data_IF_511288477246
#
_entry.id   IF_511288477246
#
_cell.length_a   1.000
_cell.length_b   1.000
_cell.length_c   1.000
_cell.angle_alpha   90.00
_cell.angle_beta   90.00
_cell.angle_gamma   90.00
#
_symmetry.space_group_name_H-M   'P 1'
#
loop_
_entity.id
_entity.type
_entity.pdbx_description
1 polymer ?
#
# COMPACT_ATOMS: atom_id res chain seq x y z
N UNK A 1 -43.35 16.88 -41.97
CA UNK A 1 -42.35 16.40 -40.40
C UNK A 1 -41.79 14.55 -41.10
N UNK A 2 -40.50 14.86 -40.58
CA UNK A 2 -40.67 13.34 -41.20
C UNK A 2 -41.18 12.39 -39.95
N UNK A 3 -41.59 11.28 -40.33
CA UNK A 3 -42.73 10.14 -39.50
C UNK A 3 -42.33 9.72 -38.14
N UNK A 4 -42.62 9.42 -37.08
CA UNK A 4 -42.10 8.97 -35.76
C UNK A 4 -42.34 7.37 -36.11
N UNK A 5 -41.00 6.79 -35.65
CA UNK A 5 -40.86 5.48 -35.49
C UNK A 5 -41.82 4.48 -34.99
N UNK A 6 -43.10 4.54 -34.40
CA UNK A 6 -44.15 4.27 -33.73
C UNK A 6 -45.56 4.27 -34.72
N UNK A 7 -45.35 4.70 -36.00
CA UNK A 7 -46.27 5.13 -36.92
C UNK A 7 -46.22 5.12 -38.39
N UNK A 8 -47.14 5.03 -39.36
CA UNK A 8 -47.23 5.09 -40.73
C UNK A 8 -47.62 6.11 -41.21
N UNK A 9 -47.86 6.52 -42.18
CA UNK A 9 -48.52 7.59 -42.74
C UNK A 9 -49.59 6.69 -43.61
N UNK A 10 -51.00 7.14 -43.79
CA UNK A 10 -51.84 6.42 -44.39
C UNK A 10 -53.20 7.51 -45.17
N UNK A 11 -52.97 7.80 -46.26
CA UNK A 11 -54.07 8.77 -47.17
C UNK A 11 -55.48 7.77 -47.29
N UNK A 12 -56.58 8.02 -46.90
CA UNK A 12 -57.99 7.33 -46.70
C UNK A 12 -58.32 8.92 -47.68
N UNK A 13 -59.86 8.39 -48.45
CA UNK A 13 -60.17 9.51 -49.39
C UNK A 13 -61.19 9.86 -47.70
N UNK A 14 -61.75 11.18 -48.41
CA UNK A 14 -62.02 12.34 -47.62
C UNK A 14 -62.02 12.09 -45.65
N UNK A 15 -60.27 12.22 -45.33
CA UNK A 15 -59.75 12.53 -44.52
C UNK A 15 -59.45 14.13 -44.44
N UNK A 16 -59.68 14.91 -43.63
CA UNK A 16 -59.25 16.61 -43.65
C UNK A 16 -58.38 16.80 -43.19
N UNK A 17 -57.31 17.77 -43.78
CA UNK A 17 -55.70 17.93 -43.51
C UNK A 17 -55.90 18.82 -42.10
N UNK A 18 -55.84 18.23 -40.69
CA UNK A 18 -56.02 18.74 -39.31
C UNK A 18 -54.74 20.04 -39.05
N UNK A 19 -55.16 20.60 -38.37
CA UNK A 19 -53.65 22.11 -38.13
C UNK A 19 -52.23 20.90 -37.70
N UNK A 20 -53.08 19.83 -37.01
CA UNK A 20 -51.77 19.05 -36.55
C UNK A 20 -50.39 18.31 -37.98
N UNK A 21 -50.82 18.61 -38.82
CA UNK A 21 -50.54 17.54 -40.17
C UNK A 21 -51.42 16.55 -40.81
N UNK A 22 -50.18 15.63 -41.11
CA UNK A 22 -50.78 14.49 -42.02
C UNK A 22 -51.35 13.60 -41.04
N UNK A 23 -52.43 12.85 -41.11
CA UNK A 23 -52.74 11.57 -40.72
C UNK A 23 -51.63 10.49 -40.11
N UNK A 24 -51.13 10.55 -39.15
CA UNK A 24 -50.37 9.35 -38.86
C UNK A 24 -50.81 8.11 -38.26
N UNK A 25 -51.03 6.68 -38.37
CA UNK A 25 -51.63 5.82 -37.77
C UNK A 25 -50.53 5.40 -36.82
N UNK A 26 -50.78 5.15 -35.76
CA UNK A 26 -49.57 4.08 -34.98
C UNK A 26 -49.67 2.17 -35.54
N UNK A 27 -48.41 2.26 -35.42
CA UNK A 27 -48.52 0.85 -35.57
C UNK A 27 -48.96 -0.31 -34.52
N UNK A 28 -49.36 -1.43 -34.75
CA UNK A 28 -49.78 -2.67 -33.63
C UNK A 28 -48.52 -2.32 -32.25
N UNK A 29 -48.94 -3.03 -31.19
CA UNK A 29 -48.39 -2.79 -30.12
C UNK A 29 -47.33 -3.91 -30.25
N UNK A 30 -46.29 -3.94 -29.95
CA UNK A 30 -45.45 -4.70 -30.64
C UNK A 30 -44.45 -4.49 -31.45
N UNK A 31 -45.16 -3.77 -32.55
CA UNK A 31 -44.11 -3.84 -34.31
C UNK A 31 -43.65 -2.28 -34.10
N UNK A 32 -43.16 -1.80 -35.24
CA UNK A 32 -42.30 -0.24 -35.39
C UNK A 32 -41.89 -0.14 -36.66
N UNK A 33 -41.76 0.77 -37.30
CA UNK A 33 -41.17 1.29 -38.65
C UNK A 33 -39.76 1.93 -38.60
N UNK A 34 -38.80 1.35 -38.85
CA UNK A 34 -37.57 1.40 -39.00
C UNK A 34 -37.38 2.89 -39.71
N UNK A 35 -36.45 3.38 -38.86
CA UNK A 35 -36.12 5.18 -39.66
C UNK A 35 -37.30 6.27 -39.33
N UNK A 36 -38.58 5.96 -39.13
CA UNK A 36 -39.93 6.61 -39.21
C UNK A 36 -40.21 6.90 -40.37
N UNK A 37 -39.96 6.51 -41.81
CA UNK A 37 -40.57 6.74 -42.89
C UNK A 37 -41.83 5.63 -43.31
N UNK A 38 -42.65 5.11 -42.83
CA UNK A 38 -43.77 4.04 -42.87
C UNK A 38 -44.68 5.40 -43.59
N UNK A 39 -44.86 4.60 -44.98
CA UNK A 39 -45.58 4.74 -45.88
C UNK A 39 -47.36 3.83 -45.79
N UNK A 40 -46.98 2.58 -45.31
CA UNK A 40 -48.25 1.80 -45.14
C UNK A 40 -48.37 0.61 -43.65
N UNK A 41 -49.24 -0.09 -43.60
CA UNK A 41 -49.17 -0.78 -42.62
C UNK A 41 -48.31 -1.54 -42.56
N UNK A 42 -47.90 -2.27 -43.56
CA UNK A 42 -46.90 -3.35 -44.19
C UNK A 42 -45.79 -3.17 -44.02
N UNK A 43 -45.18 -1.72 -43.77
CA UNK A 43 -43.69 -1.67 -43.19
C UNK A 43 -43.48 -1.42 -41.49
N UNK A 44 -44.30 -1.95 -41.03
CA UNK A 44 -44.53 -2.25 -39.34
C UNK A 44 -44.12 -3.31 -39.37
N UNK A 45 -42.56 -3.16 -38.74
CA UNK A 45 -41.76 -4.60 -38.54
C UNK A 45 -42.47 -4.73 -37.35
N UNK A 46 -41.72 -6.38 -36.60
CA UNK A 46 -41.86 -6.68 -35.31
C UNK A 46 -40.78 -6.30 -34.63
N UNK A 47 -41.05 -5.82 -33.50
CA UNK A 47 -39.41 -5.10 -32.11
C UNK A 47 -38.94 -6.32 -32.33
N UNK A 48 -37.12 -5.85 -31.87
CA UNK A 48 -36.14 -6.52 -32.08
C UNK A 48 -36.50 -7.54 -30.82
N UNK A 49 -35.50 -8.54 -30.55
CA UNK A 49 -35.29 -9.47 -29.19
C UNK A 49 -34.90 -8.57 -28.08
N UNK A 50 -35.12 -9.07 -26.53
CA UNK A 50 -35.14 -8.12 -26.05
C UNK A 50 -35.46 -6.72 -25.82
N UNK A 51 -36.49 -6.25 -26.61
CA UNK A 51 -37.71 -5.44 -26.63
C UNK A 51 -38.91 -5.82 -26.14
N UNK A 52 -39.75 -4.65 -25.31
CA UNK A 52 -40.98 -5.07 -24.76
C UNK A 52 -41.98 -4.90 -26.23
N UNK A 53 -42.33 -6.44 -26.24
CA UNK A 53 -43.55 -6.53 -27.51
C UNK A 53 -45.10 -6.05 -27.43
N UNK A 54 -45.25 -5.71 -25.84
CA UNK A 54 -46.33 -5.51 -25.59
C UNK A 54 -46.93 -3.77 -25.73
N UNK A 55 -45.66 -2.94 -25.66
CA UNK A 55 -46.05 -1.84 -25.83
C UNK A 55 -45.95 -1.03 -26.98
N UNK A 56 -46.37 -0.40 -27.75
CA UNK A 56 -46.29 0.50 -29.03
C UNK A 56 -44.84 1.31 -28.84
N UNK A 57 -44.20 1.43 -29.85
CA UNK A 57 -42.75 2.17 -29.66
C UNK A 57 -42.84 3.61 -29.97
N UNK A 58 -43.75 3.90 -29.69
CA UNK A 58 -43.64 5.29 -29.39
C UNK A 58 -43.41 6.40 -30.44
N UNK A 59 -42.36 7.33 -30.32
CA UNK A 59 -41.97 8.37 -31.43
C UNK A 59 -40.27 8.13 -31.74
N UNK A 60 -39.43 6.71 -31.16
CA UNK A 60 -38.30 7.06 -30.70
C UNK A 60 -38.03 5.60 -31.80
N UNK A 61 -38.56 4.35 -31.07
CA UNK A 61 -37.94 3.15 -31.53
C UNK A 61 -38.63 2.19 -30.29
N UNK A 62 -38.59 0.79 -30.29
CA UNK A 62 -39.53 0.17 -29.61
C UNK A 62 -38.54 0.08 -28.07
N UNK A 63 -38.94 -0.01 -27.28
CA UNK A 63 -38.45 -0.13 -26.08
C UNK A 63 -37.64 -1.34 -25.80
N UNK A 64 -36.48 -1.05 -24.71
CA UNK A 64 -35.43 -2.53 -23.77
C UNK A 64 -37.14 -2.71 -22.96
N UNK A 65 -36.48 -4.17 -22.56
CA UNK A 65 -37.13 -4.59 -20.94
C UNK A 65 -36.40 -4.26 -19.95
N UNK A 66 -37.27 -3.56 -18.86
CA UNK A 66 -35.93 -4.01 -17.61
C UNK A 66 -34.67 -4.98 -17.22
N UNK A 67 -33.75 -3.77 -17.29
CA UNK A 67 -32.25 -4.43 -16.89
C UNK A 67 -32.05 -4.44 -18.44
N UNK A 68 -32.63 -4.46 -19.90
CA UNK A 68 -31.80 -4.49 -21.18
C UNK A 68 -31.14 -2.99 -21.19
N UNK A 69 -29.92 -3.29 -22.04
CA UNK A 69 -29.33 -2.21 -23.16
C UNK A 69 -29.19 -2.32 -24.30
N UNK A 70 -29.06 -1.35 -25.32
CA UNK A 70 -28.79 -1.49 -26.33
C UNK A 70 -27.56 -0.51 -26.92
N UNK A 71 -26.80 -0.99 -27.66
CA UNK A 71 -25.94 -0.11 -28.49
C UNK A 71 -26.25 0.19 -30.20
N UNK A 72 -27.94 0.01 -30.30
CA UNK A 72 -28.26 0.59 -31.86
C UNK A 72 -29.57 1.14 -31.45
N UNK A 73 -30.11 1.87 -31.95
CA UNK A 73 -31.75 2.54 -31.46
C UNK A 73 -32.92 1.72 -32.09
N UNK A 74 -32.34 1.00 -33.13
CA UNK A 74 -33.60 -0.23 -33.94
C UNK A 74 -32.95 -1.40 -33.80
N UNK A 75 -31.96 -1.46 -33.28
CA UNK A 75 -31.31 -2.73 -32.66
C UNK A 75 -32.10 -3.63 -31.50
N UNK A 76 -31.68 -4.88 -31.36
CA UNK A 76 -31.87 -5.73 -30.18
C UNK A 76 -31.28 -5.28 -29.02
N UNK A 77 -31.88 -5.42 -28.22
CA UNK A 77 -31.52 -5.62 -26.31
C UNK A 77 -30.87 -6.42 -25.84
N UNK A 78 -29.95 -6.26 -25.17
CA UNK A 78 -29.07 -7.62 -24.17
C UNK A 78 -29.24 -7.12 -22.82
N UNK A 79 -29.38 -8.30 -21.95
CA UNK A 79 -29.92 -8.27 -20.81
C UNK A 79 -27.85 -7.96 -20.41
N UNK A 80 -28.24 -7.35 -19.33
CA UNK A 80 -27.20 -6.46 -18.49
C UNK A 80 -26.70 -7.26 -17.31
N UNK A 81 -25.71 -8.49 -17.72
CA UNK A 81 -25.08 -9.13 -16.82
C UNK A 81 -24.05 -8.82 -15.76
N UNK A 82 -23.34 -7.48 -16.38
CA UNK A 82 -22.63 -7.10 -15.04
C UNK A 82 -22.96 -6.43 -13.76
N UNK A 83 -22.50 -6.91 -12.67
CA UNK A 83 -22.48 -6.14 -11.60
C UNK A 83 -21.78 -4.79 -11.24
N UNK A 84 -22.34 -3.81 -11.62
CA UNK A 84 -22.06 -2.33 -10.98
C UNK A 84 -22.32 -1.51 -12.03
N UNK A 85 -23.50 -2.25 -13.26
CA UNK A 85 -23.82 -1.57 -14.32
C UNK A 85 -25.68 -1.39 -13.81
N UNK A 86 -25.99 -0.04 -13.90
CA UNK A 86 -27.49 0.59 -13.98
C UNK A 86 -28.02 0.46 -16.05
N UNK A 87 -28.69 -0.09 -15.93
CA UNK A 87 -29.53 -0.40 -17.36
C UNK A 87 -30.98 -0.15 -17.41
N UNK A 88 -31.38 0.37 -16.38
CA UNK A 88 -32.91 1.61 -16.33
C UNK A 88 -33.21 2.17 -17.29
N UNK A 89 -32.42 3.14 -18.28
CA UNK A 89 -32.87 3.38 -19.17
C UNK A 89 -32.37 3.08 -20.72
N UNK A 90 -32.32 1.94 -21.00
CA UNK A 90 -31.45 1.27 -22.01
C UNK A 90 -30.32 1.37 -22.75
N UNK A 91 -29.54 1.95 -21.91
CA UNK A 91 -28.28 2.43 -22.16
C UNK A 91 -27.59 1.45 -20.93
N UNK A 92 -26.01 1.74 -20.90
CA UNK A 92 -25.39 1.04 -19.86
C UNK A 92 -24.62 2.21 -19.42
N UNK A 93 -25.31 2.93 -17.90
CA UNK A 93 -24.40 3.23 -16.84
C UNK A 93 -24.26 2.94 -15.44
N UNK A 94 -23.10 3.82 -14.94
CA UNK A 94 -22.70 3.50 -14.06
C UNK A 94 -23.84 3.45 -12.60
N UNK A 95 -23.35 2.32 -11.46
CA UNK A 95 -23.64 2.35 -10.36
C UNK A 95 -22.30 2.97 -9.32
N UNK A 96 -23.01 3.89 -8.31
CA UNK A 96 -21.61 4.35 -7.13
C UNK A 96 -20.62 3.21 -7.02
N UNK A 97 -19.42 3.39 -7.03
CA UNK A 97 -18.89 2.71 -6.29
C UNK A 97 -17.90 1.83 -7.40
N UNK A 98 -18.47 2.46 -8.76
CA UNK A 98 -17.56 1.50 -10.36
C UNK A 98 -17.54 2.90 -10.97
N UNK A 99 -16.45 2.63 -11.95
CA UNK A 99 -15.63 3.16 -12.61
C UNK A 99 -15.72 3.03 -14.46
N UNK A 100 -15.87 3.79 -15.38
CA UNK A 100 -14.98 3.58 -16.64
C UNK A 100 -13.50 3.06 -16.76
N UNK A 101 -13.11 2.39 -17.35
CA UNK A 101 -12.11 3.03 -18.46
C UNK A 101 -12.26 2.84 -19.89
N UNK A 102 -12.51 4.17 -20.52
CA UNK A 102 -12.21 4.93 -21.59
C UNK A 102 -10.90 4.76 -22.35
N UNK A 103 -9.96 4.37 -21.60
CA UNK A 103 -8.30 4.22 -22.41
C UNK A 103 -8.25 3.58 -23.12
N UNK A 104 -9.56 2.32 -23.17
CA UNK A 104 -9.10 1.28 -24.49
C UNK A 104 -9.24 1.58 -25.90
N UNK A 105 -8.34 0.83 -26.55
CA UNK A 105 -8.46 0.82 -27.95
C UNK A 105 -9.78 0.61 -28.65
N UNK A 106 -10.34 1.54 -29.62
CA UNK A 106 -11.73 1.45 -29.85
C UNK A 106 -13.31 1.82 -28.92
N UNK A 107 -12.73 2.39 -27.91
CA UNK A 107 -13.81 3.05 -26.90
C UNK A 107 -13.81 4.20 -27.00
N UNK A 108 -15.34 4.78 -27.36
CA UNK A 108 -15.14 6.51 -27.65
C UNK A 108 -16.48 6.82 -26.87
N UNK A 109 -15.92 7.52 -25.72
CA UNK A 109 -16.70 8.43 -24.66
C UNK A 109 -17.84 9.33 -25.32
N UNK A 110 -17.31 10.25 -26.07
CA UNK A 110 -17.72 11.38 -26.61
C UNK A 110 -18.69 10.85 -27.88
N UNK A 111 -18.61 10.01 -29.06
CA UNK A 111 -19.40 8.80 -29.77
C UNK A 111 -20.49 8.31 -28.66
N UNK A 112 -19.73 7.99 -27.34
CA UNK A 112 -21.10 6.68 -27.17
C UNK A 112 -22.56 8.06 -26.17
N UNK A 113 -22.00 8.78 -25.89
CA UNK A 113 -22.56 10.32 -25.13
C UNK A 113 -23.44 10.76 -26.03
N UNK A 114 -23.05 10.82 -27.10
CA UNK A 114 -23.93 10.94 -28.73
C UNK A 114 -25.08 10.20 -28.75
N UNK A 115 -24.92 9.34 -28.75
CA UNK A 115 -25.56 7.72 -28.83
C UNK A 115 -26.88 7.74 -27.89
N UNK A 116 -26.16 8.09 -26.52
CA UNK A 116 -27.35 8.03 -25.15
C UNK A 116 -28.28 9.01 -25.17
N UNK A 117 -27.94 10.23 -25.41
CA UNK A 117 -28.65 11.50 -26.25
C UNK A 117 -30.08 11.12 -26.94
N UNK A 118 -28.94 10.09 -27.85
CA UNK A 118 -30.38 10.19 -29.29
C UNK A 118 -31.01 9.47 -28.63
N UNK A 119 -30.91 8.10 -27.53
CA UNK A 119 -31.57 7.48 -26.79
C UNK A 119 -32.50 7.95 -25.91
N UNK A 120 -32.08 9.28 -25.41
CA UNK A 120 -32.85 10.00 -24.18
C UNK A 120 -34.09 10.77 -25.32
N UNK A 121 -33.64 11.60 -26.51
CA UNK A 121 -34.84 12.72 -26.94
C UNK A 121 -34.36 13.43 -27.81
N UNK A 122 -33.14 12.62 -28.90
CA UNK A 122 -32.18 12.94 -30.14
C UNK A 122 -33.44 13.10 -31.48
N UNK A 123 -33.41 13.89 -32.19
CA UNK A 123 -34.30 14.09 -33.41
C UNK A 123 -33.82 12.44 -34.42
N UNK A 124 -34.04 11.91 -35.20
CA UNK A 124 -33.91 10.80 -36.45
C UNK A 124 -32.47 11.27 -36.98
N UNK A 125 -31.87 12.34 -37.34
CA UNK A 125 -30.74 12.54 -37.93
C UNK A 125 -29.30 12.42 -36.55
N UNK A 126 -29.87 11.97 -35.40
CA UNK A 126 -28.75 11.91 -34.18
C UNK A 126 -28.14 10.54 -34.06
N UNK A 127 -27.25 10.30 -33.64
CA UNK A 127 -26.39 9.01 -33.99
C UNK A 127 -27.25 8.10 -33.51
N UNK A 128 -27.70 6.96 -34.27
CA UNK A 128 -28.23 5.97 -34.31
C UNK A 128 -27.74 4.72 -33.75
N UNK A 129 -26.47 4.51 -33.92
CA UNK A 129 -26.20 3.50 -33.69
C UNK A 129 -24.46 3.55 -32.93
N UNK A 130 -24.27 2.78 -31.85
CA UNK A 130 -22.52 2.76 -31.34
C UNK A 130 -21.59 1.91 -31.62
N UNK A 131 -20.72 1.67 -32.90
CA UNK A 131 -19.99 0.65 -33.51
C UNK A 131 -19.09 0.67 -31.90
N UNK A 132 -18.36 1.31 -31.25
CA UNK A 132 -17.21 0.94 -30.46
C UNK A 132 -17.30 0.00 -29.54
N UNK A 133 -16.14 -0.35 -28.70
CA UNK A 133 -16.39 -1.80 -27.79
C UNK A 133 -16.87 -0.72 -26.59
N UNK A 134 -18.01 -0.81 -25.84
CA UNK A 134 -18.41 -0.07 -24.60
C UNK A 134 -16.96 -1.11 -23.64
N UNK A 135 -16.01 -0.27 -22.73
CA UNK A 135 -15.16 -0.52 -21.87
C UNK A 135 -15.95 -1.36 -20.19
N UNK A 136 -14.81 -2.59 -19.96
CA UNK A 136 -15.30 -3.20 -18.82
C UNK A 136 -15.18 -1.60 -17.66
N UNK A 137 -16.22 -2.21 -17.04
CA UNK A 137 -15.95 -1.02 -15.40
C UNK A 137 -15.26 -2.32 -14.15
N UNK A 138 -14.75 -1.01 -13.75
CA UNK A 138 -13.66 -1.41 -12.73
C UNK A 138 -14.13 -0.92 -11.29
N UNK A 139 -13.89 -1.85 -10.34
CA UNK A 139 -14.69 -1.41 -8.77
C UNK A 139 -13.73 -0.61 -8.28
N UNK A 140 -14.04 0.73 -7.52
CA UNK A 140 -13.04 1.96 -7.18
C UNK A 140 -12.92 0.98 -5.79
N UNK A 141 -11.41 1.63 -5.17
CA UNK A 141 -10.75 1.07 -4.15
C UNK A 141 -11.63 1.04 -3.15
N UNK A 142 -11.93 2.56 -2.81
CA UNK A 142 -13.64 2.85 -2.08
C UNK A 142 -14.96 3.57 -2.60
N UNK A 143 -15.94 2.73 -2.31
CA UNK A 143 -16.87 2.94 -2.71
C UNK A 143 -17.32 4.13 -3.03
N UNK A 144 -17.07 5.46 -1.89
CA UNK A 144 -16.95 6.94 -1.84
C UNK A 144 -16.65 7.37 -2.78
N UNK A 145 -15.35 6.94 -3.24
CA UNK A 145 -14.06 7.34 -4.32
C UNK A 145 -15.07 7.98 -5.60
N UNK A 146 -16.21 7.05 -6.01
CA UNK A 146 -17.26 6.94 -7.42
C UNK A 146 -18.18 6.83 -6.86
N UNK A 147 -18.45 8.36 -6.63
CA UNK A 147 -19.84 8.83 -6.17
C UNK A 147 -21.34 8.53 -7.16
N UNK A 148 -20.94 8.92 -8.85
CA UNK A 148 -21.74 8.62 -9.74
C UNK A 148 -22.96 8.82 -9.47
N UNK A 149 -23.47 9.95 -8.55
CA UNK A 149 -24.55 10.45 -7.98
C UNK A 149 -25.47 11.37 -9.39
N UNK A 150 -24.50 12.40 -10.51
CA UNK A 150 -25.25 13.43 -11.28
C UNK A 150 -25.65 12.98 -12.46
N UNK A 151 -25.78 11.52 -12.68
CA UNK A 151 -26.44 10.98 -14.49
C UNK A 151 -25.56 10.96 -15.09
N UNK A 152 -24.27 11.38 -15.02
CA UNK A 152 -23.04 11.41 -16.09
C UNK A 152 -22.53 10.05 -16.41
N UNK A 153 -22.96 9.76 -17.95
CA UNK A 153 -22.73 8.53 -18.68
C UNK A 153 -20.99 8.54 -18.34
N UNK A 154 -20.06 9.79 -17.96
CA UNK A 154 -18.63 9.31 -17.70
C UNK A 154 -18.57 8.50 -16.31
N UNK A 155 -19.72 8.91 -15.37
CA UNK A 155 -19.13 8.49 -13.87
C UNK A 155 -18.96 10.35 -13.20
N UNK A 156 -18.72 9.99 -12.07
CA UNK A 156 -18.13 11.29 -11.36
C UNK A 156 -17.27 10.52 -10.30
N UNK A 157 -16.27 11.54 -10.12
CA UNK A 157 -15.79 11.40 -8.52
C UNK A 157 -16.26 12.10 -7.62
N UNK A 158 -15.70 11.71 -6.38
CA UNK A 158 -16.14 12.56 -5.23
C UNK A 158 -14.98 13.44 -5.18
N UNK A 159 -15.30 14.69 -4.44
CA UNK A 159 -13.76 16.11 -4.36
C UNK A 159 -13.08 15.13 -3.75
N UNK A 160 -11.64 15.64 -5.22
CA UNK A 160 -10.30 15.65 -4.35
C UNK A 160 -9.90 14.26 -5.05
N UNK A 161 -10.61 13.48 -5.90
CA UNK A 161 -10.04 11.81 -6.55
C UNK A 161 -10.42 11.89 -7.84
N UNK A 162 -10.74 13.49 -9.09
CA UNK A 162 -10.95 13.80 -9.72
C UNK A 162 -9.96 14.16 -10.50
N UNK A 163 -8.65 14.82 -10.65
CA UNK A 163 -7.70 15.38 -11.10
C UNK A 163 -6.36 14.70 -11.06
N UNK A 164 -5.70 15.05 -12.09
CA UNK A 164 -4.30 14.26 -12.74
C UNK A 164 -3.50 15.68 -12.63
N UNK A 165 -4.37 16.73 -12.56
CA UNK A 165 -3.47 18.22 -12.83
C UNK A 165 -3.19 18.52 -11.35
N UNK A 166 -3.39 18.22 -10.06
CA UNK A 166 -3.35 18.77 -9.09
C UNK A 166 -2.01 17.72 -8.57
N UNK A 167 -0.72 17.77 -8.56
CA UNK A 167 0.01 17.15 -7.50
C UNK A 167 0.01 16.76 -6.38
N UNK A 168 -1.60 15.67 -6.20
CA UNK A 168 -2.45 15.34 -5.07
C UNK A 168 -1.16 14.15 -4.56
N UNK A 169 -0.35 14.58 -3.73
CA UNK A 169 0.85 13.47 -3.40
C UNK A 169 -0.24 12.79 -1.68
N UNK A 170 -0.92 12.33 -1.75
CA UNK A 170 -1.76 11.33 -0.90
C UNK A 170 -1.20 10.22 -0.45
N UNK A 171 -1.50 9.35 0.72
CA UNK A 171 -0.62 8.68 0.82
C UNK A 171 -1.80 6.96 0.51
N UNK A 172 -1.15 5.94 -0.49
CA UNK A 172 -1.39 5.18 -0.69
C UNK A 172 -3.13 4.33 -0.43
N UNK A 173 -2.58 4.40 0.46
CA UNK A 173 -3.85 3.47 1.89
C UNK A 173 -4.50 4.61 2.64
N UNK A 174 -4.05 5.59 2.54
CA UNK A 174 -5.24 6.81 3.31
C UNK A 174 -5.50 8.23 2.25
N UNK A 175 -6.25 8.30 1.52
CA UNK A 175 -6.25 9.32 1.11
C UNK A 175 -6.74 10.67 1.76
N UNK A 176 -7.03 10.79 2.78
CA UNK A 176 -7.08 11.88 3.71
C UNK A 176 -6.13 12.41 4.35
N UNK A 177 -4.84 12.32 3.73
CA UNK A 177 -3.25 12.66 4.74
C UNK A 177 -2.74 13.10 3.75
N UNK A 178 -2.76 14.66 3.47
CA UNK A 178 -2.11 15.14 2.74
C UNK A 178 -0.83 15.32 2.39
N UNK A 179 0.83 14.97 1.78
CA UNK A 179 1.80 14.52 1.86
C UNK A 179 2.48 15.91 1.35
N UNK A 180 2.11 17.18 1.57
CA UNK A 180 2.38 18.16 1.26
C UNK A 180 3.79 19.17 2.68
N UNK A 181 3.51 18.08 3.62
CA UNK A 181 4.62 18.26 4.78
C UNK A 181 5.08 16.58 5.17
N UNK A 182 5.37 15.64 3.78
CA UNK A 182 5.81 14.68 4.57
C UNK A 182 7.55 14.79 4.42
N UNK A 183 8.02 15.23 3.87
CA UNK A 183 9.47 15.59 3.77
C UNK A 183 9.99 16.32 5.74
N UNK A 184 9.17 16.97 5.87
CA UNK A 184 9.14 17.43 7.44
C UNK A 184 9.32 15.96 8.35
N UNK A 185 7.96 15.32 8.24
CA UNK A 185 8.12 13.96 8.83
C UNK A 185 9.19 12.66 8.81
N UNK A 186 9.56 12.38 7.44
CA UNK A 186 10.53 11.83 7.13
C UNK A 186 11.99 12.44 8.01
N UNK A 187 11.99 13.72 7.82
CA UNK A 187 13.14 14.01 7.65
C UNK A 187 13.13 13.68 9.35
N UNK A 188 12.73 14.10 10.39
CA UNK A 188 11.94 14.43 12.23
C UNK A 188 12.22 12.50 12.42
N UNK A 189 11.24 11.73 11.49
CA UNK A 189 11.51 10.59 11.68
C UNK A 189 13.28 9.81 11.64
N UNK A 190 14.09 10.60 10.70
CA UNK A 190 15.27 10.10 10.41
C UNK A 190 16.25 10.70 11.73
N UNK A 191 15.82 11.78 11.98
CA UNK A 191 16.90 12.46 12.88
C UNK A 191 16.32 11.64 14.00
N UNK A 192 15.34 11.59 14.94
CA UNK A 192 14.60 10.70 16.01
C UNK A 192 15.08 9.55 15.59
N UNK A 193 15.16 8.69 15.06
CA UNK A 193 15.37 7.48 14.75
C UNK A 193 17.05 7.33 14.84
N UNK A 194 17.92 8.23 14.02
CA UNK A 194 19.26 8.50 14.58
C UNK A 194 19.79 8.92 15.78
N UNK A 195 19.11 9.44 16.23
CA UNK A 195 19.40 10.35 17.86
C UNK A 195 19.30 9.20 18.79
N UNK A 196 18.31 8.46 18.72
CA UNK A 196 18.41 7.13 19.76
C UNK A 196 19.15 6.47 19.74
N UNK A 197 19.47 5.87 18.31
CA UNK A 197 20.36 4.47 17.79
C UNK A 197 21.55 5.43 18.29
N UNK A 198 21.91 6.90 18.24
CA UNK A 198 23.34 7.29 19.33
C UNK A 198 23.60 7.52 20.61
N UNK A 199 22.13 7.89 21.02
CA UNK A 199 22.36 8.41 22.35
C UNK A 199 22.12 7.49 23.61
N UNK A 200 21.25 6.21 22.99
CA UNK A 200 21.68 5.02 23.83
C UNK A 200 22.82 4.31 23.99
N UNK A 201 23.65 3.88 23.25
CA UNK A 201 24.96 3.75 23.14
C UNK A 201 25.77 4.25 24.00
N UNK A 202 25.66 5.91 23.42
CA UNK A 202 26.17 6.75 24.35
C UNK A 202 26.12 6.83 25.79
N UNK A 203 24.61 7.07 26.38
CA UNK A 203 24.25 6.99 27.20
C UNK A 203 24.72 6.01 28.27
N UNK A 204 24.68 4.88 28.03
CA UNK A 204 25.21 3.60 28.38
C UNK A 204 26.66 3.62 28.95
N UNK A 205 27.03 4.12 27.92
CA UNK A 205 29.13 4.04 27.94
C UNK A 205 29.02 4.95 29.14
N UNK A 206 27.97 6.32 29.14
CA UNK A 206 28.33 7.25 30.38
C UNK A 206 28.25 6.59 31.81
N UNK A 207 27.16 6.24 31.71
CA UNK A 207 26.69 5.57 33.02
C UNK A 207 27.86 4.88 33.36
N UNK A 208 28.42 3.81 32.48
CA UNK A 208 29.14 2.68 32.93
C UNK A 208 30.56 3.61 33.19
N UNK A 209 30.72 4.51 32.65
CA UNK A 209 32.22 4.81 33.38
C UNK A 209 32.28 6.11 34.67
N UNK A 210 30.88 6.40 35.11
CA UNK A 210 30.56 7.03 36.36
C UNK A 210 30.81 5.94 36.91
N UNK A 211 30.49 4.83 37.19
CA UNK A 211 30.13 3.46 37.75
C UNK A 211 31.33 3.50 38.12
N UNK A 212 32.24 2.97 37.35
CA UNK A 212 33.72 2.30 37.02
C UNK A 212 34.70 3.41 38.13
N UNK A 213 34.50 4.92 37.33
CA UNK A 213 34.94 6.12 38.33
C UNK A 213 34.66 5.80 39.95
N UNK A 214 33.33 5.68 40.11
CA UNK A 214 33.35 5.94 41.35
C UNK A 214 33.85 4.50 42.35
N UNK A 215 33.93 3.27 41.57
CA UNK A 215 34.37 2.00 42.18
C UNK A 215 36.36 2.50 42.27
N UNK A 216 36.87 3.23 41.61
CA UNK A 216 38.34 2.93 41.25
C UNK A 216 38.66 4.08 42.45
N UNK A 217 37.74 5.36 42.90
CA UNK A 217 37.93 6.17 43.88
C UNK A 217 37.08 5.66 45.69
N UNK A 218 36.67 4.65 45.57
CA UNK A 218 36.11 3.44 46.99
C UNK A 218 37.17 2.36 46.81
N UNK A 219 38.11 2.40 46.28
CA UNK A 219 38.95 1.27 46.11
C UNK A 219 40.01 2.14 46.41
N UNK A 220 40.39 3.41 46.41
CA UNK A 220 42.06 4.21 46.47
C UNK A 220 41.80 4.32 48.09
N UNK A 221 40.14 4.75 48.19
CA UNK A 221 40.28 5.36 50.31
C UNK A 221 39.89 4.45 50.76
N UNK A 222 39.72 2.95 50.36
CA UNK A 222 39.82 1.36 51.11
C UNK A 222 41.69 1.52 51.58
N UNK A 223 42.13 1.12 50.41
CA UNK A 223 43.58 0.73 50.83
C UNK A 223 44.21 2.27 51.36
N UNK A 224 43.73 3.14 51.73
CA UNK A 224 44.24 4.29 52.07
C UNK A 224 44.24 4.36 53.54
N UNK A 225 42.81 3.53 53.80
CA UNK A 225 42.60 3.55 55.73
C UNK A 225 43.11 2.54 56.17
N UNK A 226 44.28 1.41 55.06
CA UNK A 226 44.56 0.15 55.91
C UNK A 226 46.09 0.03 55.75
N UNK A 227 46.89 1.37 55.69
CA UNK A 227 47.95 1.66 55.92
C UNK A 227 48.94 2.32 57.09
N UNK A 228 47.46 2.97 58.01
CA UNK A 228 47.71 3.29 58.74
C UNK A 228 47.37 2.51 60.16
N UNK A 229 47.69 1.72 60.41
CA UNK A 229 47.78 1.32 62.36
C UNK A 229 49.09 0.63 63.04
N UNK A 230 50.29 1.83 63.22
CA UNK A 230 51.06 1.57 64.27
C UNK A 230 50.48 2.36 65.39
N UNK A 231 50.25 2.36 66.15
CA UNK A 231 50.18 2.72 67.77
C UNK A 231 48.90 3.59 68.88
N UNK A 232 48.84 2.98 69.42
CA UNK A 232 48.76 3.67 70.94
C UNK A 232 47.42 4.48 71.47
N UNK A 233 46.37 3.69 72.02
CA UNK A 233 45.80 4.53 73.42
C UNK A 233 44.63 5.12 73.28
N UNK A 234 43.68 5.24 74.45
CA UNK A 234 42.08 4.81 74.74
C UNK A 234 42.04 6.44 74.96
N UNK A 235 40.05 5.86 75.49
CA UNK A 235 39.70 7.35 75.86
C UNK A 235 39.00 8.20 74.39
N UNK A 236 38.29 7.95 73.49
CA UNK A 236 37.34 8.89 72.99
C UNK A 236 35.90 8.16 72.77
N UNK A 237 34.74 8.64 72.61
CA UNK A 237 33.58 8.03 73.02
C UNK A 237 33.38 7.74 71.61
N UNK A 238 32.27 6.45 71.19
CA UNK A 238 31.73 5.83 70.33
C UNK A 238 30.79 6.86 69.63
N UNK A 239 31.15 7.42 68.53
CA UNK A 239 31.02 7.81 67.43
C UNK A 239 30.73 6.49 66.50
N UNK A 240 29.02 6.56 66.14
CA UNK A 240 28.24 5.84 65.35
C UNK A 240 28.74 6.60 64.10
N UNK A 241 29.62 5.55 63.11
CA UNK A 241 30.41 6.05 61.86
C UNK A 241 29.08 5.65 61.14
N UNK A 242 28.24 6.01 60.68
CA UNK A 242 26.85 6.15 59.98
C UNK A 242 27.63 6.49 58.89
N UNK A 243 28.25 5.48 58.17
CA UNK A 243 28.77 5.17 56.82
C UNK A 243 27.51 5.25 56.20
N UNK A 244 27.77 6.66 54.81
CA UNK A 244 26.73 6.75 54.04
C UNK A 244 27.08 5.53 53.17
N UNK A 245 25.27 4.69 53.55
CA UNK A 245 25.10 3.60 52.79
C UNK A 245 25.32 3.97 51.39
N UNK A 246 26.29 3.44 50.99
CA UNK A 246 26.48 3.77 49.41
C UNK A 246 25.50 2.83 48.50
N UNK A 247 24.56 3.54 47.77
CA UNK A 247 23.58 3.14 47.06
C UNK A 247 24.12 2.14 46.47
N UNK A 248 24.22 0.60 46.49
CA UNK A 248 23.99 -0.45 45.81
C UNK A 248 24.39 -0.55 44.49
N UNK A 249 25.70 -0.91 43.79
CA UNK A 249 26.06 -0.91 42.50
C UNK A 249 24.78 -1.23 41.73
N UNK A 250 23.70 -0.29 40.56
CA UNK A 250 22.31 -0.90 40.02
C UNK A 250 22.67 -1.91 39.53
N UNK A 251 21.61 -2.79 40.13
CA UNK A 251 21.94 -4.58 40.19
C UNK A 251 21.97 -4.94 38.67
N UNK A 252 20.87 -3.65 37.70
CA UNK A 252 20.93 -4.01 36.63
C UNK A 252 22.78 -3.50 35.79
N UNK A 253 23.42 -2.73 36.35
CA UNK A 253 24.76 -2.04 35.68
C UNK A 253 25.42 -3.46 35.71
N UNK A 254 25.18 -4.06 37.19
CA UNK A 254 26.89 -5.32 37.38
C UNK A 254 26.10 -6.42 36.53
N UNK A 255 24.52 -6.73 36.33
CA UNK A 255 24.44 -7.65 35.01
C UNK A 255 25.10 -7.33 34.08
N UNK A 256 24.63 -5.98 33.19
CA UNK A 256 25.79 -6.14 31.73
C UNK A 256 27.10 -6.20 31.63
N UNK A 257 27.64 -6.17 32.82
CA UNK A 257 29.36 -6.35 32.59
C UNK A 257 29.70 -7.66 33.44
N UNK A 258 28.90 -8.68 33.60
CA UNK A 258 29.37 -9.95 34.93
C UNK A 258 29.70 -11.02 33.93
N UNK A 259 29.33 -10.74 32.24
CA UNK A 259 29.72 -11.70 31.52
C UNK A 259 31.02 -11.17 30.66
N UNK A 260 31.56 -9.83 30.88
CA UNK A 260 32.63 -9.53 30.69
C UNK A 260 34.02 -9.29 31.64
N UNK A 261 35.11 -9.38 30.68
CA UNK A 261 36.48 -9.52 32.19
C UNK A 261 36.45 -8.20 32.64
N UNK A 262 36.65 -7.96 33.71
CA UNK A 262 36.41 -5.96 34.32
C UNK A 262 37.81 -5.67 33.95
N UNK A 263 38.72 -6.20 33.10
CA UNK A 263 39.53 -4.96 32.12
C UNK A 263 38.79 -4.45 30.78
N UNK A 264 37.73 -5.57 30.50
CA UNK A 264 36.91 -5.09 29.33
C UNK A 264 35.37 -4.78 29.16
N UNK A 265 35.43 -4.03 30.62
CA UNK A 265 33.82 -3.69 30.73
C UNK A 265 33.09 -2.96 29.86
N UNK A 266 33.67 -2.38 29.10
CA UNK A 266 33.26 -1.09 27.77
C UNK A 266 32.80 -2.17 26.17
N UNK A 267 33.11 -3.39 26.55
CA UNK A 267 32.92 -4.33 25.27
C UNK A 267 31.19 -4.76 25.38
N UNK A 268 30.21 -4.64 26.09
CA UNK A 268 29.12 -4.55 25.68
C UNK A 268 28.61 -3.12 24.53
N UNK A 269 28.84 -2.25 24.75
CA UNK A 269 28.96 -0.59 24.22
C UNK A 269 29.58 -1.33 23.18
N UNK A 270 30.67 -1.68 22.52
CA UNK A 270 31.10 -1.85 21.33
C UNK A 270 30.14 -3.20 20.72
N UNK A 271 30.00 -3.93 21.11
CA UNK A 271 29.10 -5.29 20.72
C UNK A 271 27.52 -4.38 20.36
N UNK A 272 26.93 -3.40 21.20
CA UNK A 272 25.67 -2.94 20.80
C UNK A 272 26.12 -1.85 19.65
N UNK A 273 27.11 -0.96 19.94
CA UNK A 273 27.06 -0.25 18.55
C UNK A 273 27.38 -0.75 17.20
N UNK A 274 28.33 -2.22 17.58
CA UNK A 274 28.10 -2.63 15.89
C UNK A 274 26.72 -3.04 15.67
N UNK A 275 25.79 -3.61 16.40
CA UNK A 275 24.58 -4.43 16.05
C UNK A 275 23.59 -3.03 15.56
N UNK A 276 23.51 -1.53 16.12
CA UNK A 276 23.16 -0.65 15.81
C UNK A 276 23.56 -0.08 14.41
N UNK A 277 24.71 -0.27 14.19
CA UNK A 277 25.39 0.43 13.04
C UNK A 277 24.71 -0.13 11.73
N UNK A 278 24.73 -2.03 12.15
CA UNK A 278 24.41 -3.02 11.07
C UNK A 278 22.76 -2.75 10.72
N UNK A 279 22.12 -2.71 11.41
CA UNK A 279 20.56 -2.31 11.22
C UNK A 279 20.22 -0.99 10.97
N UNK A 280 21.17 0.24 11.13
CA UNK A 280 21.06 1.51 10.96
C UNK A 280 21.69 1.65 9.06
N UNK A 281 22.30 1.34 8.66
CA UNK A 281 22.81 0.74 7.49
C UNK A 281 21.38 -0.19 6.67
N UNK A 282 21.47 -1.05 7.00
CA UNK A 282 20.43 -1.52 6.28
C UNK A 282 18.94 -1.03 5.96
N UNK A 283 18.67 -0.48 7.16
CA UNK A 283 17.44 0.56 7.28
C UNK A 283 17.06 1.49 6.55
N UNK A 284 18.65 2.78 6.54
CA UNK A 284 18.68 3.50 5.46
C UNK A 284 18.53 3.44 4.24
N UNK A 285 19.39 2.65 3.75
CA UNK A 285 20.23 2.22 2.42
C UNK A 285 19.40 0.92 1.38
N UNK A 286 18.84 0.47 2.17
CA UNK A 286 18.05 -1.13 1.86
C UNK A 286 19.19 -1.83 1.49
N UNK A 287 19.02 -3.19 1.21
CA UNK A 287 19.71 -4.20 0.84
C UNK A 287 20.47 -4.35 -0.20
N UNK A 288 19.53 -3.81 -1.30
CA UNK A 288 19.74 -3.56 -2.85
C UNK A 288 20.97 -2.78 -3.10
N UNK A 289 21.65 -1.71 -2.39
CA UNK A 289 22.79 -1.12 -2.60
C UNK A 289 24.04 -1.26 -2.16
N UNK A 290 25.08 -2.02 -3.75
CA UNK A 290 26.36 -2.08 -3.13
C UNK A 290 27.18 -1.86 -2.36
N UNK A 291 27.20 -0.33 -2.02
CA UNK A 291 28.04 0.34 -0.82
C UNK A 291 27.35 -0.53 0.45
N UNK A 292 25.82 -0.54 0.50
CA UNK A 292 25.71 -1.00 1.91
C UNK A 292 26.04 -2.45 2.07
N UNK A 293 26.07 -2.86 1.25
CA UNK A 293 26.19 -4.63 1.33
C UNK A 293 27.96 -4.72 1.69
N UNK A 294 28.95 -3.92 0.64
CA UNK A 294 30.18 -3.90 1.29
C UNK A 294 30.50 -3.28 2.68
N UNK A 295 30.04 -2.44 3.19
CA UNK A 295 30.06 -1.82 4.35
C UNK A 295 29.98 -2.61 5.97
N UNK A 296 28.30 -3.10 5.15
CA UNK A 296 27.95 -4.61 6.24
C UNK A 296 28.88 -5.42 6.18
N UNK A 297 29.66 -5.83 5.51
CA UNK A 297 31.10 -6.78 5.27
C UNK A 297 32.02 -6.73 5.27
N UNK A 298 32.34 -5.41 5.58
CA UNK A 298 33.55 -5.05 6.32
C UNK A 298 33.37 -4.96 7.94
N UNK A 299 32.19 -4.17 7.94
CA UNK A 299 32.05 -4.64 9.90
C UNK A 299 31.81 -5.18 10.40
N UNK A 300 31.40 -6.90 9.59
CA UNK A 300 31.11 -8.09 10.28
C UNK A 300 32.63 -8.66 10.24
N UNK A 301 33.26 -7.97 9.34
CA UNK A 301 35.21 -8.98 9.47
C UNK A 301 35.80 -7.98 10.60
N UNK A 302 35.70 -6.61 10.31
CA UNK A 302 36.77 -5.94 11.49
C UNK A 302 36.18 -6.50 12.86
N UNK A 303 34.55 -6.40 13.25
CA UNK A 303 34.32 -6.99 14.51
C UNK A 303 34.97 -8.44 15.07
N UNK A 304 34.79 -9.50 14.08
CA UNK A 304 34.95 -10.73 13.80
C UNK A 304 36.77 -11.01 14.49
N UNK A 305 37.62 -10.08 13.94
CA UNK A 305 38.62 -10.13 14.55
C UNK A 305 39.32 -9.48 15.64
N UNK A 306 38.24 -8.36 15.59
CA UNK A 306 38.71 -7.43 16.91
C UNK A 306 38.32 -8.56 18.15
N UNK A 307 36.94 -9.31 18.16
CA UNK A 307 36.83 -10.43 19.15
C UNK A 307 37.33 -11.63 19.16
N UNK A 308 38.14 -12.35 18.09
CA UNK A 308 39.27 -13.20 18.17
C UNK A 308 40.44 -12.52 18.95
N UNK A 309 40.68 -11.29 18.74
CA UNK A 309 42.49 -10.86 19.53
C UNK A 309 41.86 -10.43 20.77
N UNK A 310 40.62 -10.42 21.53
CA UNK A 310 41.06 -9.30 22.69
C UNK A 310 40.11 -10.64 23.39
N UNK A 311 39.62 -11.25 23.03
CA UNK A 311 38.79 -12.52 24.03
C UNK A 311 38.16 -11.80 25.15
N UNK A 312 37.36 -10.80 24.85
CA UNK A 312 36.58 -10.44 26.13
C UNK A 312 35.84 -11.07 27.23
N UNK A 313 35.12 -12.34 26.63
CA UNK A 313 34.43 -13.14 27.64
C UNK A 313 34.86 -13.40 28.67
N UNK A 314 34.59 -13.78 29.82
CA UNK A 314 34.75 -14.55 31.11
C UNK A 314 34.91 -15.64 31.25
N UNK A 315 34.06 -16.06 30.12
CA UNK A 315 34.15 -18.08 30.44
C UNK A 315 34.20 -18.04 29.04
N UNK A 316 35.69 -19.04 29.28
CA UNK A 316 35.93 -20.09 27.83
C UNK A 316 34.86 -20.72 26.96
N UNK A 317 33.58 -21.22 27.81
CA UNK A 317 32.66 -21.45 27.25
C UNK A 317 32.12 -20.71 26.44
N UNK A 318 31.59 -19.41 27.19
CA UNK A 318 30.84 -18.34 26.70
C UNK A 318 31.38 -17.50 25.41
N UNK A 319 32.64 -17.46 25.41
CA UNK A 319 33.59 -16.74 24.34
C UNK A 319 33.51 -17.54 23.33
N UNK A 320 34.03 -19.21 23.16
CA UNK A 320 33.46 -20.23 22.16
C UNK A 320 32.27 -20.32 21.56
N UNK A 321 30.73 -20.01 22.00
CA UNK A 321 29.49 -19.60 21.69
C UNK A 321 29.51 -18.20 21.06
N UNK A 322 29.53 -17.30 21.59
CA UNK A 322 30.13 -16.05 20.70
C UNK A 322 30.66 -15.95 19.61
N UNK A 323 32.61 -16.45 19.51
CA UNK A 323 32.86 -16.78 18.37
C UNK A 323 32.24 -17.66 17.49
N UNK A 324 31.83 -18.88 17.73
CA UNK A 324 30.68 -19.20 16.69
C UNK A 324 29.49 -18.38 16.03
N UNK A 325 28.57 -18.21 16.85
CA UNK A 325 27.31 -17.46 16.19
C UNK A 325 28.37 -16.23 15.50
N UNK A 326 28.90 -15.17 15.85
CA UNK A 326 29.27 -14.68 15.09
C UNK A 326 30.70 -15.04 13.67
N UNK A 327 31.15 -16.26 13.92
CA UNK A 327 31.90 -16.76 12.55
C UNK A 327 30.00 -17.48 11.48
N UNK A 328 28.91 -17.61 11.94
CA UNK A 328 27.89 -18.05 11.67
C UNK A 328 27.35 -17.01 10.84
N UNK A 329 27.52 -15.54 10.94
CA UNK A 329 26.68 -14.53 10.99
C UNK A 329 27.44 -13.96 10.14
N UNK A 330 28.87 -14.22 9.84
CA UNK A 330 29.95 -13.69 8.65
C UNK A 330 29.75 -14.59 7.48
N UNK A 331 29.89 -16.23 7.91
CA UNK A 331 29.11 -16.73 6.25
C UNK A 331 28.03 -16.45 5.73
N UNK A 332 26.82 -15.82 6.43
CA UNK A 332 25.35 -15.41 5.81
C UNK A 332 25.44 -14.10 5.04
N UNK A 333 26.36 -13.39 5.86
CA UNK A 333 26.41 -12.33 5.06
C UNK A 333 27.03 -12.67 3.93
N UNK A 334 28.77 -13.04 3.92
CA UNK A 334 29.29 -13.49 2.40
C UNK A 334 28.54 -13.77 1.59
N UNK A 335 27.87 -15.17 2.10
CA UNK A 335 27.30 -15.54 1.21
C UNK A 335 25.62 -14.58 0.39
N UNK A 336 25.03 -14.18 1.12
CA UNK A 336 23.80 -12.70 0.89
C UNK A 336 24.39 -11.71 0.25
N UNK A 337 25.93 -11.39 0.11
CA UNK A 337 26.71 -10.64 -0.43
C UNK A 337 27.27 -10.76 -2.22
N UNK A 338 27.19 -12.03 -1.70
CA UNK A 338 27.56 -12.43 -3.44
C UNK A 338 25.90 -12.87 -3.90
N UNK A 339 26.09 -12.41 -5.42
CA UNK A 339 24.84 -12.79 -6.02
C UNK A 339 25.92 -13.70 -7.08
N UNK A 340 24.56 -14.91 -6.38
CA UNK A 340 24.95 -16.56 -7.08
C UNK A 340 23.62 -16.28 -8.46
N UNK A 341 23.78 -17.74 -8.89
CA UNK A 341 22.67 -17.64 -10.30
C UNK A 341 21.91 -18.63 -9.77
N UNK A 342 20.73 -18.09 -10.19
CA UNK A 342 19.26 -18.74 -9.76
C UNK A 342 19.32 -20.61 -9.63
N UNK A 343 20.53 -21.39 -10.07
CA UNK A 343 20.67 -22.74 -10.12
C UNK A 343 21.04 -22.81 -8.48
N UNK A 344 21.92 -22.20 -7.89
CA UNK A 344 22.51 -22.69 -6.68
C UNK A 344 21.76 -22.13 -5.99
N UNK A 345 21.02 -21.20 -5.81
CA UNK A 345 20.19 -20.53 -4.77
C UNK A 345 19.16 -21.46 -3.36
N UNK A 346 18.83 -22.46 -4.39
CA UNK A 346 18.06 -23.25 -3.48
C UNK A 346 19.35 -24.16 -2.79
N UNK A 347 20.52 -24.70 -2.69
CA UNK A 347 21.60 -25.11 -1.98
C UNK A 347 22.06 -24.43 -1.39
N UNK A 348 22.08 -23.21 -1.63
CA UNK A 348 22.78 -21.97 -0.46
C UNK A 348 21.78 -22.08 0.30
N UNK A 349 20.76 -22.06 0.05
CA UNK A 349 19.65 -21.87 1.35
C UNK A 349 20.01 -23.13 2.20
N UNK A 350 19.68 -23.90 1.52
CA UNK A 350 19.48 -25.71 2.40
C UNK A 350 20.87 -25.70 3.30
N UNK A 351 22.38 -25.12 2.67
CA UNK A 351 23.13 -25.24 4.02
C UNK A 351 23.49 -24.12 4.59
N UNK A 352 22.90 -22.81 4.39
CA UNK A 352 22.63 -21.50 5.61
C UNK A 352 21.40 -21.88 6.76
N UNK A 353 20.85 -22.85 6.09
CA UNK A 353 19.26 -23.56 7.37
C UNK A 353 20.51 -24.80 8.19
N UNK A 354 20.93 -25.45 7.18
CA UNK A 354 21.79 -26.46 7.93
C UNK A 354 23.10 -26.26 9.25
N UNK A 355 23.67 -24.95 8.35
CA UNK A 355 24.74 -23.86 9.07
C UNK A 355 23.89 -23.50 10.90
N UNK A 356 22.96 -23.13 10.38
CA UNK A 356 21.92 -22.28 11.45
C UNK A 356 21.55 -23.71 12.24
N UNK A 357 20.69 -24.54 11.85
CA UNK A 357 20.29 -25.89 12.97
C UNK A 357 21.38 -26.68 13.77
N UNK A 358 23.08 -26.70 13.02
CA UNK A 358 24.49 -26.74 13.45
C UNK A 358 24.49 -25.89 14.95
N UNK A 359 24.35 -24.48 14.35
CA UNK A 359 24.85 -23.74 15.74
C UNK A 359 23.41 -24.04 17.04
N UNK A 360 22.52 -24.43 16.89
CA UNK A 360 21.57 -24.60 17.56
C UNK A 360 21.63 -26.12 18.61
N UNK A 361 22.15 -26.97 17.68
CA UNK A 361 22.51 -28.41 17.80
C UNK A 361 23.82 -28.11 19.16
N UNK A 362 24.73 -26.93 18.88
CA UNK A 362 25.56 -26.68 19.55
C UNK A 362 25.38 -25.70 20.94
N UNK A 363 24.49 -25.09 20.80
CA UNK A 363 23.92 -24.66 21.73
C UNK A 363 23.18 -25.18 22.98
N UNK A 364 21.94 -26.01 22.49
CA UNK A 364 21.22 -27.12 23.37
C UNK A 364 22.14 -28.24 23.78
#
# INVERSE_FOLDING_TARGET
MPFNSGGFYQDEIAQTRTKAGPPCKLCNPGTYVIHGHGTSAKECEVCPEGTNQSRHAGYRACHCKDNYARMNRYGPCFLCLEEGLNCSHEFQSLLPGYAWNWSFPYANISYYEQFVVSLRDGPATATTNYTGEVPRIVKCPRLESCANDNESISGNCAVGYRDKTHNITRLRSDFDTDCAGLRAYHISAFILTITYVIAFPAGLLYLLRDNHSSRATDNSTLNVVTLDDESVDSSTPLLINDAPRKPAPQVWIKFFCESYKTEYWFWEIIELSRKVTQTLLITLFGWEDRLTVILTTCISVSFLLLHARCRPMNSSYEQGLQMFSLTVIFINVIVAANHFSDDDETAISVILVVLNIFVLMIIA
#
